data_IF_451813944528
#
_entry.id   IF_451813944528
#
_cell.length_a   1.000
_cell.length_b   1.000
_cell.length_c   1.000
_cell.angle_alpha   90.00
_cell.angle_beta   90.00
_cell.angle_gamma   90.00
#
_symmetry.space_group_name_H-M   'P 1'
#
loop_
_entity.id
_entity.type
_entity.pdbx_description
1 polymer ?
#
# COMPACT_ATOMS: atom_id res chain seq x y z
N UNK A 1 -17.07 -4.38 -4.03
CA UNK A 1 -15.79 -4.27 -4.79
C UNK A 1 -14.73 -5.53 -4.40
N UNK A 2 -14.45 -5.26 -3.31
CA UNK A 2 -13.41 -6.39 -2.86
C UNK A 2 -13.63 -7.93 -2.89
N UNK A 3 -15.41 -7.99 -2.30
CA UNK A 3 -16.55 -9.01 -2.30
C UNK A 3 -15.59 -9.97 -3.42
N UNK A 4 -16.47 -9.03 -4.23
CA UNK A 4 -17.09 -9.49 -5.66
C UNK A 4 -15.68 -10.06 -6.14
N UNK A 5 -14.77 -8.94 -6.19
CA UNK A 5 -12.81 -9.49 -6.35
C UNK A 5 -11.96 -10.60 -6.36
N UNK A 6 -12.69 -11.54 -5.10
CA UNK A 6 -12.33 -12.80 -4.47
C UNK A 6 -11.42 -12.34 -3.71
N UNK A 7 -10.81 -10.89 -3.51
CA UNK A 7 -9.54 -10.73 -2.77
C UNK A 7 -9.75 -10.75 -1.20
N UNK A 8 -10.99 -10.40 -0.48
CA UNK A 8 -11.44 -10.86 0.70
C UNK A 8 -11.33 -12.01 1.02
N UNK A 9 -11.38 -13.09 -0.07
CA UNK A 9 -10.75 -14.63 0.57
C UNK A 9 -9.08 -15.03 0.55
N UNK A 10 -8.88 -13.84 -0.28
CA UNK A 10 -7.06 -14.32 -0.19
C UNK A 10 -6.52 -13.51 1.02
N UNK A 11 -7.36 -12.26 1.50
CA UNK A 11 -6.98 -11.35 2.65
C UNK A 11 -7.45 -12.29 3.80
N UNK A 12 -6.26 -12.12 5.13
CA UNK A 12 -6.33 -12.58 6.25
C UNK A 12 -5.22 -13.58 6.80
N UNK A 13 -5.71 -14.56 7.82
CA UNK A 13 -5.24 -15.66 8.02
C UNK A 13 -5.60 -17.13 7.93
N UNK A 14 -5.17 -17.83 7.53
CA UNK A 14 -5.58 -19.03 7.15
C UNK A 14 -6.90 -19.73 8.04
N UNK A 15 -7.95 -20.21 7.37
CA UNK A 15 -9.21 -20.44 8.00
C UNK A 15 -10.08 -19.84 8.58
N UNK A 16 -9.51 -18.17 8.64
CA UNK A 16 -9.99 -16.65 9.15
C UNK A 16 -11.43 -16.84 8.41
N UNK A 17 -12.08 -15.88 8.57
CA UNK A 17 -13.43 -15.18 8.18
C UNK A 17 -12.71 -14.11 7.07
N UNK A 18 -13.59 -14.55 5.44
CA UNK A 18 -13.01 -13.23 4.68
C UNK A 18 -12.69 -11.86 5.40
N UNK A 19 -11.62 -11.42 5.12
CA UNK A 19 -11.17 -9.87 5.93
C UNK A 19 -10.79 -8.67 4.58
N UNK A 20 -11.62 -7.64 4.73
CA UNK A 20 -11.22 -6.70 3.58
C UNK A 20 -9.66 -5.91 4.14
N UNK A 21 -9.02 -5.80 2.82
CA UNK A 21 -7.76 -4.58 3.01
C UNK A 21 -7.96 -3.68 3.23
N UNK A 22 -7.56 -3.06 4.60
CA UNK A 22 -7.18 -2.15 5.33
C UNK A 22 -7.32 -0.42 4.76
N UNK A 23 -6.87 -0.31 3.74
CA UNK A 23 -6.79 0.84 2.91
C UNK A 23 -8.15 0.41 1.54
N UNK A 24 -8.90 1.50 1.06
CA UNK A 24 -9.47 1.90 0.15
C UNK A 24 -9.25 1.19 -1.32
N UNK A 25 -8.11 0.40 -1.39
CA UNK A 25 -7.61 -0.37 -2.10
C UNK A 25 -8.34 -0.55 -3.40
N UNK A 26 -9.32 -0.45 -3.88
CA UNK A 26 -10.43 -0.68 -5.25
C UNK A 26 -10.31 0.86 -5.48
N UNK A 27 -10.60 1.96 -4.63
CA UNK A 27 -11.18 3.37 -5.05
C UNK A 27 -9.35 3.89 -5.91
N UNK A 28 -8.27 3.53 -5.21
CA UNK A 28 -7.17 3.89 -5.52
C UNK A 28 -6.84 3.21 -6.74
N UNK A 29 -6.99 1.39 -7.00
CA UNK A 29 -6.38 1.20 -7.94
C UNK A 29 -7.38 1.68 -9.23
N UNK A 30 -8.35 1.88 -9.15
CA UNK A 30 -9.18 2.05 -10.18
C UNK A 30 -8.32 3.86 -10.94
N UNK A 31 -8.51 4.43 -9.57
CA UNK A 31 -7.99 5.87 -10.22
C UNK A 31 -6.65 5.91 -10.61
N UNK A 32 -5.62 5.03 -9.87
CA UNK A 32 -4.82 4.60 -11.05
C UNK A 32 -4.63 4.50 -12.25
N UNK A 33 -5.48 3.58 -12.40
CA UNK A 33 -5.54 2.43 -13.98
C UNK A 33 -6.50 3.86 -14.43
N UNK A 34 -7.40 4.87 -14.15
CA UNK A 34 -7.45 5.37 -14.88
C UNK A 34 -6.78 6.79 -15.38
N UNK A 35 -5.51 7.28 -14.85
CA UNK A 35 -4.59 8.39 -15.04
C UNK A 35 -3.87 7.60 -15.85
N UNK A 36 -3.54 6.33 -15.80
CA UNK A 36 -2.67 6.08 -17.63
C UNK A 36 -3.16 5.43 -18.33
N UNK A 37 -4.32 5.45 -18.56
CA UNK A 37 -5.50 5.11 -19.58
C UNK A 37 -5.62 6.63 -20.31
N UNK A 38 -5.90 7.91 -19.46
CA UNK A 38 -5.83 8.99 -19.35
C UNK A 38 -4.85 9.54 -20.21
N UNK A 39 -3.61 9.37 -19.52
CA UNK A 39 -2.32 9.61 -20.30
C UNK A 39 -2.22 8.92 -21.33
N UNK A 40 -2.51 7.55 -21.37
CA UNK A 40 -2.08 7.11 -23.23
C UNK A 40 -2.82 7.44 -24.03
N UNK A 41 -4.32 7.86 -23.72
CA UNK A 41 -5.55 8.09 -24.31
C UNK A 41 -5.25 9.77 -25.36
N UNK A 42 -4.37 10.42 -24.46
CA UNK A 42 -3.96 12.03 -24.68
C UNK A 42 -2.73 11.71 -25.32
N UNK A 43 -1.85 11.19 -25.20
CA UNK A 43 -0.83 11.04 -25.90
C UNK A 43 -1.09 10.65 -27.34
N UNK A 44 -2.43 9.47 -27.44
CA UNK A 44 -2.78 9.20 -28.43
C UNK A 44 -3.65 10.34 -29.33
N UNK A 45 -4.24 11.07 -28.93
CA UNK A 45 -4.78 12.02 -29.53
C UNK A 45 -3.85 13.28 -30.14
N UNK A 46 -2.57 13.51 -29.28
CA UNK A 46 -1.75 14.45 -29.70
C UNK A 46 -0.82 13.98 -31.00
N UNK A 47 -1.01 12.53 -31.17
CA UNK A 47 -0.25 12.46 -32.23
C UNK A 47 -1.18 12.38 -34.02
N UNK A 48 -2.54 11.93 -32.97
CA UNK A 48 -3.35 11.35 -33.96
C UNK A 48 -4.87 12.61 -34.45
N UNK A 49 -4.37 13.30 -33.99
CA UNK A 49 -5.77 14.48 -33.46
C UNK A 49 -7.24 13.95 -33.19
N UNK A 50 -7.36 12.46 -32.76
CA UNK A 50 -8.28 11.97 -32.67
C UNK A 50 -8.50 11.77 -30.68
N UNK A 51 -9.64 12.07 -30.23
CA UNK A 51 -9.79 11.98 -28.77
C UNK A 51 -10.36 10.11 -29.06
N UNK A 52 -10.35 9.89 -27.79
CA UNK A 52 -11.02 8.63 -27.44
C UNK A 52 -11.75 8.10 -26.22
N UNK A 53 -13.03 7.78 -26.30
CA UNK A 53 -13.59 7.37 -24.53
C UNK A 53 -12.26 6.12 -23.63
N UNK A 54 -11.97 6.29 -22.69
CA UNK A 54 -11.75 5.67 -22.03
C UNK A 54 -12.41 5.19 -20.60
N UNK A 55 -12.44 3.71 -20.18
CA UNK A 55 -13.50 3.54 -18.84
C UNK A 55 -12.58 2.49 -17.72
N UNK A 56 -12.71 2.38 -16.76
CA UNK A 56 -12.34 1.11 -16.23
C UNK A 56 -13.34 1.21 -14.88
N UNK A 57 -13.28 0.71 -13.69
CA UNK A 57 -14.07 0.31 -12.89
C UNK A 57 -12.74 -0.49 -11.44
N UNK A 58 -13.85 -0.14 -10.64
CA UNK A 58 -13.64 -0.50 -9.21
C UNK A 58 -13.24 -2.12 -9.43
N UNK A 59 -13.98 -2.90 -9.90
CA UNK A 59 -14.19 -4.52 -9.72
C UNK A 59 -12.59 -4.86 -10.81
N UNK A 60 -12.54 -4.16 -11.90
CA UNK A 60 -11.40 -4.29 -13.08
C UNK A 60 -10.02 -3.80 -12.71
N UNK A 61 -10.26 -2.74 -11.42
CA UNK A 61 -8.82 -2.30 -11.07
C UNK A 61 -8.16 -2.95 -9.83
N UNK A 62 -9.28 -3.92 -9.08
CA UNK A 62 -9.15 -4.81 -8.33
C UNK A 62 -8.10 -6.16 -8.70
N UNK A 63 -9.16 -6.24 -9.68
CA UNK A 63 -9.01 -7.84 -10.26
C UNK A 63 -7.57 -7.77 -10.71
N UNK A 64 -7.18 -6.73 -11.55
CA UNK A 64 -5.98 -6.28 -12.48
C UNK A 64 -4.37 -6.71 -11.28
N UNK A 65 -4.74 -6.30 -9.80
CA UNK A 65 -3.64 -6.50 -8.56
C UNK A 65 -3.71 -7.89 -8.34
N UNK A 66 -4.43 -9.26 -8.60
CA UNK A 66 -4.57 -10.53 -8.44
C UNK A 66 -3.50 -11.10 -9.29
N UNK A 67 -2.54 -10.14 -10.51
CA UNK A 67 -1.84 -10.85 -11.09
C UNK A 67 -1.45 -12.04 -10.72
N UNK A 68 -0.56 -12.16 -10.13
CA UNK A 68 0.11 -13.42 -9.68
C UNK A 68 -0.90 -14.70 -9.00
N UNK A 69 -2.46 -14.36 -8.58
CA UNK A 69 -3.21 -15.28 -8.39
C UNK A 69 -3.72 -15.85 -9.45
N UNK A 70 -4.32 -14.80 -9.99
CA UNK A 70 -5.06 -15.07 -11.90
C UNK A 70 -3.85 -16.04 -12.60
N UNK A 71 -2.80 -15.52 -12.63
CA UNK A 71 -1.43 -16.59 -13.07
C UNK A 71 -1.48 -18.27 -12.53
N UNK A 72 -1.58 -18.29 -11.41
CA UNK A 72 -1.21 -19.28 -10.45
C UNK A 72 -2.81 -20.14 -10.96
N UNK A 73 -3.67 -19.59 -10.82
CA UNK A 73 -5.25 -20.08 -10.80
C UNK A 73 -5.46 -20.40 -12.20
N UNK A 74 -5.45 -20.26 -13.63
CA UNK A 74 -5.19 -20.07 -14.57
C UNK A 74 -4.32 -21.56 -14.98
N UNK A 75 -3.13 -20.89 -15.02
CA UNK A 75 -1.96 -22.02 -14.93
C UNK A 75 -2.02 -23.42 -14.34
N UNK A 76 -2.62 -23.76 -13.52
CA UNK A 76 -2.42 -24.73 -12.15
C UNK A 76 -3.77 -24.63 -11.56
N UNK A 77 -4.94 -24.47 -11.46
CA UNK A 77 -6.45 -24.63 -11.26
C UNK A 77 -5.91 -24.48 -9.60
N UNK A 78 -5.57 -23.70 -8.92
CA UNK A 78 -4.99 -23.25 -7.41
C UNK A 78 -5.28 -22.13 -7.03
N UNK A 79 -6.71 -22.82 -6.46
CA UNK A 79 -7.74 -21.53 -5.71
C UNK A 79 -6.91 -21.12 -4.82
N UNK A 80 -6.70 -19.82 -4.80
CA UNK A 80 -5.62 -18.52 -4.05
C UNK A 80 -6.48 -18.73 -2.60
N UNK A 81 -6.12 -18.54 -1.44
CA UNK A 81 -6.65 -18.84 -0.33
C UNK A 81 -5.66 -17.53 0.75
N UNK A 82 -6.34 -17.35 2.20
CA UNK A 82 -5.39 -16.18 3.16
C UNK A 82 -4.23 -16.59 3.41
N UNK A 83 -3.21 -16.30 3.42
CA UNK A 83 -2.13 -17.42 3.74
C UNK A 83 -1.48 -16.25 5.35
N UNK A 84 -2.16 -15.31 5.73
CA UNK A 84 -1.69 -14.53 6.63
C UNK A 84 -0.35 -13.15 5.86
N UNK A 85 0.43 -13.23 6.80
CA UNK A 85 2.11 -12.66 6.17
C UNK A 85 2.76 -13.70 5.33
N UNK A 86 2.56 -14.76 5.42
CA UNK A 86 3.13 -15.31 4.52
C UNK A 86 3.61 -15.62 3.40
N UNK A 87 4.22 -15.68 2.55
CA UNK A 87 4.14 -15.55 0.89
C UNK A 87 4.13 -17.11 0.48
N UNK A 88 3.22 -17.48 -0.58
CA UNK A 88 2.56 -18.31 -1.18
C UNK A 88 3.51 -19.58 -1.47
N UNK A 89 4.88 -18.85 -2.39
CA UNK A 89 5.69 -19.64 -3.69
C UNK A 89 7.35 -19.87 -2.00
N UNK A 90 8.01 -19.17 -0.84
CA UNK A 90 8.65 -18.78 -0.69
C UNK A 90 8.96 -18.72 0.62
N UNK A 91 10.00 -19.53 1.61
CA UNK A 91 10.14 -19.29 2.91
C UNK A 91 11.25 -19.14 3.25
N UNK A 92 11.64 -18.88 4.37
CA UNK A 92 11.21 -17.76 5.40
C UNK A 92 11.03 -16.25 4.23
N UNK A 93 9.64 -15.90 4.00
CA UNK A 93 9.00 -14.78 3.47
C UNK A 93 7.89 -14.23 4.14
N UNK A 94 8.07 -13.61 5.36
CA UNK A 94 6.76 -13.46 6.56
C UNK A 94 7.19 -12.54 7.25
N UNK A 95 6.14 -12.17 8.41
CA UNK A 95 6.65 -11.25 9.78
C UNK A 95 6.49 -12.74 10.43
N UNK A 96 7.27 -12.15 11.72
CA UNK A 96 7.99 -12.67 12.84
C UNK A 96 7.63 -12.30 13.80
N UNK A 97 7.11 -12.84 15.23
CA UNK A 97 6.60 -12.46 16.05
C UNK A 97 8.10 -12.30 17.09
N UNK A 98 8.25 -11.10 17.63
CA UNK A 98 9.81 -11.21 18.50
C UNK A 98 8.97 -10.46 20.17
N UNK A 99 9.85 -10.40 20.88
CA UNK A 99 9.42 -9.94 22.34
C UNK A 99 8.84 -8.51 22.36
N UNK A 100 8.74 -7.65 21.50
CA UNK A 100 8.16 -6.18 21.73
C UNK A 100 7.28 -6.53 20.60
N UNK A 101 7.15 -6.98 19.44
CA UNK A 101 6.41 -6.74 18.22
C UNK A 101 6.62 -8.31 17.02
N UNK A 102 6.95 -7.41 15.87
CA UNK A 102 7.33 -8.32 14.63
C UNK A 102 8.30 -7.80 14.00
N UNK A 103 8.74 -8.57 13.01
CA UNK A 103 9.76 -8.37 12.23
C UNK A 103 9.42 -8.87 10.86
N UNK A 104 9.63 -8.27 9.67
CA UNK A 104 9.36 -9.12 8.45
C UNK A 104 10.81 -9.44 7.70
N UNK A 105 11.34 -10.79 6.95
CA UNK A 105 11.99 -11.30 6.87
C UNK A 105 11.67 -11.83 5.74
N UNK A 106 12.61 -11.88 4.65
CA UNK A 106 12.37 -12.09 2.99
C UNK A 106 14.00 -13.07 2.61
N UNK A 107 14.10 -13.95 3.22
CA UNK A 107 15.34 -14.86 3.41
C UNK A 107 15.00 -16.42 2.26
N UNK A 108 14.39 -15.31 0.87
CA UNK A 108 13.61 -16.39 -0.08
C UNK A 108 14.62 -17.37 -1.25
N UNK A 109 16.36 -17.01 -1.36
CA UNK A 109 17.07 -17.53 -1.85
C UNK A 109 18.23 -18.64 -1.09
N UNK A 110 19.01 -19.50 -1.72
CA UNK A 110 19.68 -20.25 -0.95
C UNK A 110 21.17 -19.45 -0.35
N UNK A 111 21.37 -18.13 -0.68
CA UNK A 111 22.50 -17.24 -0.01
C UNK A 111 21.95 -16.41 1.13
N UNK A 112 20.58 -16.02 0.82
CA UNK A 112 20.29 -15.27 2.04
C UNK A 112 19.39 -16.05 3.04
N UNK A 113 18.92 -17.71 2.79
CA UNK A 113 18.80 -18.49 3.67
C UNK A 113 20.27 -18.89 3.78
N UNK A 114 21.29 -18.99 4.06
CA UNK A 114 22.64 -18.94 4.52
C UNK A 114 22.62 -18.16 5.00
N UNK A 115 22.57 -16.90 4.97
CA UNK A 115 22.92 -16.06 5.36
C UNK A 115 22.49 -15.54 7.12
N UNK A 116 20.55 -16.18 6.67
CA UNK A 116 19.88 -15.83 7.88
C UNK A 116 19.90 -16.74 9.03
N UNK A 117 20.47 -17.98 8.53
CA UNK A 117 20.77 -18.94 9.72
C UNK A 117 22.36 -18.79 9.99
N UNK A 118 22.88 -18.32 9.37
CA UNK A 118 24.39 -18.44 10.09
C UNK A 118 24.59 -17.15 10.78
N UNK A 119 24.10 -15.83 10.92
CA UNK A 119 24.24 -14.48 11.07
C UNK A 119 23.17 -14.09 11.65
N UNK A 120 21.70 -14.15 11.47
CA UNK A 120 20.65 -13.77 11.96
C UNK A 120 20.39 -14.21 12.78
N UNK A 121 19.55 -15.68 12.57
CA UNK A 121 19.57 -16.88 14.13
C UNK A 121 20.47 -17.37 14.81
N UNK A 122 22.08 -17.17 14.31
CA UNK A 122 23.05 -18.36 14.65
C UNK A 122 22.46 -19.61 14.70
N UNK A 123 22.06 -20.09 14.03
CA UNK A 123 21.66 -21.55 13.78
C UNK A 123 21.98 -22.43 12.81
N UNK A 124 23.38 -22.66 12.50
CA UNK A 124 23.94 -23.17 10.86
C UNK A 124 22.95 -24.60 11.12
N UNK A 125 22.73 -25.30 11.85
CA UNK A 125 22.16 -26.60 11.53
C UNK A 125 20.88 -26.99 10.95
N UNK A 126 20.31 -25.61 10.81
CA UNK A 126 19.18 -25.71 9.97
C UNK A 126 19.50 -25.70 8.03
N UNK A 127 20.74 -25.42 7.92
CA UNK A 127 20.99 -25.88 6.56
C UNK A 127 21.45 -27.21 6.11
N UNK A 128 21.36 -28.10 7.11
CA UNK A 128 21.20 -29.41 7.13
C UNK A 128 20.07 -30.24 7.28
N UNK A 129 19.52 -29.71 8.12
CA UNK A 129 18.03 -29.90 8.66
C UNK A 129 17.73 -30.65 7.51
N UNK A 130 17.00 -31.84 7.42
CA UNK A 130 16.35 -32.40 6.56
C UNK A 130 15.08 -31.78 6.26
N UNK A 131 14.20 -31.26 7.20
CA UNK A 131 13.09 -30.38 6.98
C UNK A 131 13.21 -28.88 6.56
N UNK A 132 14.72 -28.29 6.35
CA UNK A 132 14.40 -26.93 6.06
C UNK A 132 15.67 -26.95 4.96
N UNK A 133 16.79 -27.56 4.53
CA UNK A 133 17.97 -27.71 4.26
C UNK A 133 17.67 -27.22 2.48
N UNK A 134 16.41 -27.20 1.54
CA UNK A 134 16.33 -26.74 0.48
C UNK A 134 14.67 -26.13 0.48
N UNK A 135 14.49 -25.19 -0.32
CA UNK A 135 12.71 -24.81 -0.37
C UNK A 135 12.02 -25.25 -0.06
N UNK A 136 11.85 -26.85 -1.40
CA UNK A 136 10.88 -27.31 -1.13
C UNK A 136 10.62 -27.94 0.39
N UNK A 137 11.50 -28.41 0.91
CA UNK A 137 11.98 -29.20 1.95
C UNK A 137 11.34 -27.75 3.14
N UNK A 138 11.39 -26.49 3.23
CA UNK A 138 10.83 -25.39 3.86
C UNK A 138 9.32 -25.19 3.90
N UNK A 139 9.12 -25.48 2.44
CA UNK A 139 7.59 -25.04 2.19
C UNK A 139 6.69 -25.90 2.67
N UNK A 140 6.82 -27.40 2.76
CA UNK A 140 6.65 -28.71 3.18
C UNK A 140 6.19 -28.17 4.82
N UNK A 141 7.43 -28.08 5.16
CA UNK A 141 7.36 -27.72 6.67
C UNK A 141 7.29 -26.24 7.15
N UNK A 142 6.57 -25.42 6.87
CA UNK A 142 6.58 -24.22 6.84
C UNK A 142 6.45 -23.83 8.37
N UNK A 143 5.48 -24.46 9.11
CA UNK A 143 4.88 -24.21 10.20
C UNK A 143 5.85 -24.68 11.34
N UNK A 144 6.86 -25.75 10.82
CA UNK A 144 7.71 -26.05 11.98
C UNK A 144 8.76 -24.87 11.81
N UNK A 145 9.18 -24.48 10.62
CA UNK A 145 10.18 -23.42 10.66
C UNK A 145 9.40 -22.07 11.27
N UNK A 146 8.80 -21.81 10.87
CA UNK A 146 7.81 -20.48 11.90
C UNK A 146 7.99 -20.25 13.38
N UNK A 147 7.53 -21.48 13.92
CA UNK A 147 7.70 -21.79 15.31
C UNK A 147 9.23 -22.08 15.84
N UNK A 148 10.08 -22.50 14.92
CA UNK A 148 11.54 -22.55 15.10
C UNK A 148 12.22 -21.26 15.65
N UNK A 149 11.61 -20.49 14.18
CA UNK A 149 12.37 -18.87 14.10
C UNK A 149 11.51 -18.29 15.07
N UNK A 150 10.60 -18.28 15.46
CA UNK A 150 9.70 -17.52 16.57
C UNK A 150 10.43 -17.96 18.05
N UNK A 151 10.90 -18.81 18.30
CA UNK A 151 11.34 -19.27 19.37
C UNK A 151 12.58 -18.59 20.16
N UNK A 152 13.78 -18.37 18.50
CA UNK A 152 14.58 -17.38 18.38
C UNK A 152 14.31 -16.19 18.98
N UNK A 153 13.38 -15.72 18.02
CA UNK A 153 13.12 -13.79 17.66
C UNK A 153 12.35 -13.66 19.13
N UNK A 154 11.72 -14.36 19.91
CA UNK A 154 11.20 -14.22 20.98
C UNK A 154 12.54 -13.80 22.41
N UNK A 155 13.23 -14.11 21.96
CA UNK A 155 14.62 -13.95 22.75
C UNK A 155 14.84 -12.69 22.70
N UNK A 156 14.68 -11.54 22.07
CA UNK A 156 15.19 -10.70 21.99
C UNK A 156 14.24 -9.25 21.28
N UNK A 157 14.25 -7.89 21.47
CA UNK A 157 13.66 -7.12 20.93
C UNK A 157 13.77 -6.69 19.34
N UNK A 158 12.59 -6.34 18.44
CA UNK A 158 12.64 -5.94 17.02
C UNK A 158 14.01 -5.29 16.58
N UNK A 159 14.18 -4.28 17.06
CA UNK A 159 15.39 -3.81 17.13
C UNK A 159 16.73 -4.51 16.43
N UNK A 160 17.06 -5.41 17.66
CA UNK A 160 18.21 -6.16 17.81
C UNK A 160 18.10 -7.35 16.38
N UNK A 161 16.89 -7.44 16.16
CA UNK A 161 16.48 -8.64 14.96
C UNK A 161 16.86 -7.64 13.58
N UNK A 162 16.08 -6.68 13.76
CA UNK A 162 16.19 -5.97 12.56
C UNK A 162 17.90 -5.38 12.25
N UNK A 163 18.63 -5.19 13.32
CA UNK A 163 19.87 -5.09 12.76
C UNK A 163 20.50 -6.10 12.51
N UNK A 164 20.40 -7.34 13.03
CA UNK A 164 20.54 -8.68 12.88
C UNK A 164 20.49 -9.12 11.24
N UNK A 165 19.48 -8.47 10.39
CA UNK A 165 19.03 -8.82 9.28
C UNK A 165 19.87 -7.73 8.20
N UNK A 166 20.15 -6.65 8.74
CA UNK A 166 21.08 -5.53 7.91
C UNK A 166 22.18 -6.12 8.21
N UNK A 167 23.16 -6.49 9.15
CA UNK A 167 24.57 -7.57 9.30
C UNK A 167 24.44 -8.52 8.58
N UNK A 168 23.51 -9.17 8.41
CA UNK A 168 23.28 -10.21 7.49
C UNK A 168 22.70 -10.37 6.14
N UNK A 169 22.47 -8.81 5.49
CA UNK A 169 22.29 -8.59 4.40
C UNK A 169 20.93 -9.10 3.85
N UNK A 170 20.43 -9.70 4.55
CA UNK A 170 18.85 -10.31 4.39
C UNK A 170 17.65 -9.50 4.49
N UNK A 171 17.25 -9.01 3.48
CA UNK A 171 15.66 -7.75 3.53
C UNK A 171 14.44 -8.31 4.60
N UNK A 172 14.52 -7.53 5.04
CA UNK A 172 12.99 -7.48 6.42
C UNK A 172 13.52 -5.89 6.85
N UNK A 173 12.21 -5.88 8.08
CA UNK A 173 12.51 -4.71 8.50
C UNK A 173 11.10 -4.77 9.67
N UNK A 174 10.71 -4.00 10.84
CA UNK A 174 9.51 -4.01 11.75
C UNK A 174 8.73 -3.51 11.14
N UNK A 175 7.45 -3.99 12.42
CA UNK A 175 6.26 -4.13 11.17
C UNK A 175 5.31 -2.74 12.52
N UNK A 176 5.54 -1.73 11.46
CA UNK A 176 5.40 -0.20 12.14
C UNK A 176 3.40 -0.11 12.43
N UNK A 177 3.24 0.31 13.42
CA UNK A 177 1.82 1.25 13.08
C UNK A 177 2.05 2.02 12.31
N UNK A 178 0.76 2.98 12.23
CA UNK A 178 0.72 3.75 11.11
C UNK A 178 1.75 4.97 12.21
N UNK A 179 1.08 5.39 13.27
CA UNK A 179 2.19 6.08 13.48
C UNK A 179 3.34 6.32 13.73
N UNK A 180 4.19 5.17 13.81
CA UNK A 180 5.19 4.57 13.79
C UNK A 180 6.10 5.03 12.76
N UNK A 181 5.20 4.38 11.44
CA UNK A 181 5.59 5.03 10.35
C UNK A 181 5.90 6.26 9.97
N UNK A 182 4.55 6.87 10.30
CA UNK A 182 4.84 8.58 9.84
C UNK A 182 5.65 9.09 10.57
N UNK A 183 6.41 8.95 11.99
CA UNK A 183 7.40 9.35 13.01
C UNK A 183 8.91 8.92 12.05
N UNK A 184 8.68 7.74 11.48
CA UNK A 184 9.87 7.11 10.48
C UNK A 184 11.30 8.32 9.79
N UNK A 185 12.22 8.53 10.38
CA UNK A 185 13.35 9.39 9.83
C UNK A 185 13.05 9.42 7.92
N UNK A 186 13.41 8.10 7.69
CA UNK A 186 13.08 7.72 5.87
C UNK A 186 12.28 8.30 5.54
N UNK A 187 10.51 7.49 5.92
CA UNK A 187 9.28 8.18 5.83
C UNK A 187 9.99 10.01 5.69
N UNK A 188 10.61 10.79 6.79
CA UNK A 188 10.24 12.25 6.94
C UNK A 188 11.09 12.82 5.93
N UNK A 189 12.08 12.23 5.84
CA UNK A 189 13.40 12.55 4.56
C UNK A 189 13.07 12.60 3.06
N UNK A 190 12.15 11.51 2.85
CA UNK A 190 11.54 11.28 1.25
C UNK A 190 10.07 12.56 1.65
N UNK A 191 10.12 13.46 2.29
CA UNK A 191 8.81 14.43 2.34
C UNK A 191 7.69 13.40 2.17
N UNK A 192 7.22 12.44 2.77
CA UNK A 192 6.11 11.58 3.15
C UNK A 192 5.10 12.32 4.00
N UNK A 193 5.41 13.14 4.85
CA UNK A 193 4.45 13.64 6.30
C UNK A 193 5.36 15.18 5.59
N UNK A 194 4.14 16.08 5.36
CA UNK A 194 3.94 17.58 5.06
C UNK A 194 3.04 18.32 5.90
N UNK A 195 3.98 18.87 5.89
CA UNK A 195 2.55 20.20 6.74
C UNK A 195 1.94 21.23 5.53
N UNK A 196 1.15 21.69 5.58
CA UNK A 196 -0.05 22.85 5.04
C UNK A 196 -0.33 23.79 5.71
N UNK A 197 -0.47 24.57 5.31
CA UNK A 197 -1.25 26.09 6.15
C UNK A 197 -2.88 25.95 5.04
N UNK A 198 -4.02 25.73 6.25
CA UNK A 198 -5.45 25.63 5.78
C UNK A 198 -5.73 26.95 6.18
N UNK A 199 -6.72 28.04 5.53
CA UNK A 199 -6.91 28.87 5.95
C UNK A 199 -7.76 29.35 6.79
N UNK A 200 -8.48 28.21 7.04
CA UNK A 200 -9.27 28.29 8.18
C UNK A 200 -9.04 27.03 9.33
N UNK A 201 -7.81 26.39 9.39
CA UNK A 201 -7.84 25.23 10.47
C UNK A 201 -6.76 25.85 11.15
N UNK A 202 -6.07 26.30 10.21
CA UNK A 202 -4.44 26.69 10.45
C UNK A 202 -3.27 25.47 9.78
N UNK A 203 -2.09 25.35 10.11
CA UNK A 203 -1.27 24.52 10.33
C UNK A 203 -1.68 22.80 10.31
N UNK A 204 -1.60 22.47 9.57
CA UNK A 204 -2.29 21.03 9.48
C UNK A 204 -0.92 19.92 8.60
N UNK A 205 -0.88 18.35 8.70
CA UNK A 205 -0.34 17.57 8.48
C UNK A 205 -0.96 16.90 7.42
N UNK A 206 -0.47 16.79 6.12
CA UNK A 206 -0.76 15.71 4.96
C UNK A 206 0.29 14.60 4.88
N UNK A 207 -0.09 13.71 4.16
CA UNK A 207 0.99 12.88 3.47
C UNK A 207 1.26 12.81 2.35
N UNK A 208 2.47 13.00 1.62
CA UNK A 208 3.15 14.15 0.70
C UNK A 208 3.31 13.19 -0.47
N UNK A 209 3.52 13.69 -1.54
CA UNK A 209 3.11 13.22 -3.16
C UNK A 209 4.50 11.80 -3.47
N UNK A 210 3.53 10.84 -3.73
CA UNK A 210 4.46 9.57 -3.22
C UNK A 210 5.43 9.78 -5.03
N UNK A 211 5.40 10.35 -6.08
CA UNK A 211 6.25 11.11 -7.16
C UNK A 211 7.42 11.75 -6.66
N UNK A 212 8.15 11.38 -7.07
CA UNK A 212 9.59 12.48 -6.46
C UNK A 212 10.27 12.86 -8.22
N UNK A 213 10.05 14.16 -9.01
CA UNK A 213 10.64 15.10 -10.03
C UNK A 213 11.41 15.56 -9.67
N UNK A 214 12.88 16.18 -10.46
CA UNK A 214 13.29 17.21 -10.75
C UNK A 214 12.85 18.47 -10.59
N UNK A 215 11.78 18.64 -11.60
CA UNK A 215 10.86 19.73 -11.86
C UNK A 215 9.53 19.86 -10.75
N UNK A 216 9.12 20.98 -10.84
CA UNK A 216 8.12 21.53 -10.07
C UNK A 216 6.76 20.54 -9.40
N UNK A 217 6.92 20.10 -10.16
CA UNK A 217 5.15 18.82 -10.11
C UNK A 217 5.18 18.61 -8.86
N UNK A 218 6.28 18.12 -7.96
CA UNK A 218 6.21 17.68 -6.70
C UNK A 218 5.77 18.05 -5.30
N UNK A 219 5.13 19.96 -5.77
CA UNK A 219 4.79 20.60 -4.70
C UNK A 219 3.27 19.71 -4.22
N UNK A 220 2.66 19.85 -3.07
CA UNK A 220 1.38 20.29 -2.80
C UNK A 220 0.94 21.93 -2.65
N UNK A 221 0.28 22.09 -3.34
CA UNK A 221 0.17 23.89 -4.08
C UNK A 221 -1.11 23.99 -3.06
N UNK A 222 -1.81 23.62 -2.53
CA UNK A 222 -2.91 23.96 -1.79
C UNK A 222 -3.51 23.18 -1.29
N UNK A 223 -4.37 23.42 0.49
CA UNK A 223 -5.27 22.16 1.06
C UNK A 223 -6.28 21.69 0.15
N UNK A 224 -6.60 20.75 0.87
CA UNK A 224 -8.52 20.18 0.47
C UNK A 224 -9.32 21.29 1.06
N UNK A 225 -10.00 21.57 -0.03
CA UNK A 225 -10.98 22.97 0.03
C UNK A 225 -12.21 22.55 1.07
N UNK A 226 -12.90 23.23 1.91
CA UNK A 226 -13.85 23.19 2.48
C UNK A 226 -15.01 22.47 1.33
N UNK A 227 -16.33 22.35 2.44
CA UNK A 227 -17.30 22.14 1.15
C UNK A 227 -17.80 23.45 0.75
N UNK A 228 -17.92 23.70 -0.55
CA UNK A 228 -18.32 24.97 -1.30
C UNK A 228 -17.22 26.03 -1.33
N UNK A 229 -16.39 26.05 -0.91
CA UNK A 229 -14.96 26.99 -0.93
C UNK A 229 -14.25 27.90 -2.02
N UNK A 230 -15.16 26.68 -3.54
CA UNK A 230 -15.01 27.78 -5.08
C UNK A 230 -15.91 27.43 -5.80
N UNK A 231 -17.05 27.90 -4.98
CA UNK A 231 -18.68 27.37 -5.48
C UNK A 231 -19.45 29.08 -6.20
N UNK A 232 -18.85 29.90 -5.78
CA UNK A 232 -18.45 31.20 -6.24
C UNK A 232 -18.13 31.87 -7.16
N UNK A 233 -16.14 31.40 -6.96
CA UNK A 233 -15.90 31.35 -8.21
C UNK A 233 -16.11 30.68 -9.13
N UNK A 234 -16.27 29.33 -8.83
CA UNK A 234 -16.61 28.44 -10.26
C UNK A 234 -18.03 28.93 -11.14
N UNK A 235 -18.83 29.42 -10.34
CA UNK A 235 -20.19 30.02 -10.67
C UNK A 235 -20.28 31.49 -11.77
N UNK A 236 -19.24 32.16 -11.53
CA UNK A 236 -18.56 33.45 -12.07
C UNK A 236 -17.75 32.89 -12.94
N UNK A 237 -17.15 31.96 -13.24
CA UNK A 237 -15.79 31.24 -14.16
C UNK A 237 -17.33 31.06 -15.71
N UNK A 238 -18.27 30.30 -15.12
CA UNK A 238 -19.43 29.82 -15.82
C UNK A 238 -19.81 31.04 -16.51
N UNK A 239 -19.73 32.84 -16.48
CA UNK A 239 -20.71 33.61 -16.46
C UNK A 239 -21.67 33.91 -16.34
N UNK A 240 -21.94 34.09 -14.78
CA UNK A 240 -23.64 33.91 -14.08
C UNK A 240 -22.67 35.20 -13.53
N UNK A 241 -23.43 36.09 -13.51
CA UNK A 241 -23.66 37.77 -12.54
C UNK A 241 -23.77 37.48 -10.84
N UNK A 242 -23.48 38.50 -10.14
CA UNK A 242 -23.43 38.41 -8.75
C UNK A 242 -24.75 38.53 -8.53
N UNK A 243 -25.87 38.91 -9.10
CA UNK A 243 -27.25 39.16 -9.12
C UNK A 243 -27.37 37.25 -8.75
N UNK A 244 -27.53 36.74 -9.92
CA UNK A 244 -27.48 36.03 -10.16
C UNK A 244 -27.23 34.26 -9.09
N UNK A 245 -25.92 34.96 -9.33
CA UNK A 245 -25.23 33.88 -7.69
C UNK A 245 -26.07 34.61 -6.61
N UNK A 246 -26.03 35.89 -6.38
CA UNK A 246 -26.91 35.86 -4.49
C UNK A 246 -28.26 35.26 -4.89
N UNK A 247 -29.10 35.13 -5.84
CA UNK A 247 -30.38 34.25 -5.77
C UNK A 247 -30.36 32.57 -5.94
N UNK A 248 -29.42 32.12 -6.36
CA UNK A 248 -29.21 30.91 -6.15
C UNK A 248 -28.60 30.21 -4.86
N UNK A 249 -27.64 31.22 -4.21
CA UNK A 249 -27.72 31.14 -2.17
C UNK A 249 -28.69 31.25 -1.50
N UNK A 250 -29.74 32.38 -1.88
CA UNK A 250 -30.78 32.32 -1.08
C UNK A 250 -31.74 31.51 -1.65
N UNK A 251 -32.02 30.56 -2.60
CA UNK A 251 -33.08 29.46 -2.89
C UNK A 251 -32.00 28.10 -2.31
N UNK A 252 -30.78 28.26 -2.23
CA UNK A 252 -30.07 27.07 -1.60
C UNK A 252 -29.80 25.71 -2.57
N UNK A 253 -29.83 26.72 -4.21
CA UNK A 253 -28.90 25.81 -5.03
C UNK A 253 -28.05 25.75 -5.59
N UNK A 254 -27.05 26.41 -4.81
CA UNK A 254 -25.39 26.78 -4.69
C UNK A 254 -25.13 26.88 -2.92
N UNK A 255 -24.13 26.09 -2.83
CA UNK A 255 -23.79 26.15 -1.27
C UNK A 255 -22.40 26.67 -0.69
N UNK A 256 -22.11 27.40 0.26
CA UNK A 256 -20.57 27.54 0.67
C UNK A 256 -20.85 27.06 2.05
N UNK A 257 -20.10 26.19 2.84
CA UNK A 257 -19.97 26.07 4.44
C UNK A 257 -19.65 27.41 5.45
N UNK A 258 -18.77 28.37 4.79
CA UNK A 258 -18.65 29.41 5.51
C UNK A 258 -19.11 30.90 4.83
N UNK A 259 -19.66 30.63 4.19
CA UNK A 259 -20.57 32.19 3.38
C UNK A 259 -21.26 32.49 4.91
N UNK A 260 -20.97 33.60 5.10
CA UNK A 260 -21.79 34.45 6.11
C UNK A 260 -22.92 34.94 5.52
N UNK A 261 -24.20 34.82 5.79
CA UNK A 261 -25.45 35.61 5.13
C UNK A 261 -25.34 37.26 5.22
#
# INVERSE_FOLDING_TARGET
>A
AQGVSGIMMMTGYPGGRPAKVGIAMNDISSGVTALYAILGAYIGKLKSGKGQYVETSLLEGALAWTHWESGAYFGGGEEPTATGTRHRRSTPYQAYKTQDGYVTVGANNNKLWANFCNITCNKPEWLTDPRFKDLPSRLKNIDALEQEIEKVFATQPTAHWVQKLDEAAVPGGPVYTYAQALADPHIKARNMVVEIDHPKIGRMKSIGLPVKSSGELTAIRQPAPWLGQHTEETVLGLGYKDADIAALFADGVIYDKYRTK
#
